data_IF_740825219353
#
_entry.id   IF_740825219353
#
_cell.length_a   1.000
_cell.length_b   1.000
_cell.length_c   1.000
_cell.angle_alpha   90.00
_cell.angle_beta   90.00
_cell.angle_gamma   90.00
#
_symmetry.space_group_name_H-M   'P 1'
#
loop_
_entity.id
_entity.type
_entity.pdbx_description
1 polymer ?
#
# COMPACT_ATOMS: atom_id res chain seq x y z
N UNK A 1 -9.34 -23.51 -13.73
CA UNK A 1 -8.09 -22.45 -13.95
C UNK A 1 -8.46 -22.27 -12.10
N UNK A 2 -7.14 -21.65 -11.57
CA UNK A 2 -7.46 -21.37 -10.33
C UNK A 2 -8.34 -19.86 -10.05
N UNK A 3 -8.87 -19.17 -9.71
CA UNK A 3 -9.22 -17.98 -9.64
C UNK A 3 -7.84 -17.32 -8.65
N UNK A 4 -8.67 -15.96 -9.39
CA UNK A 4 -7.22 -15.13 -8.66
C UNK A 4 -7.79 -14.52 -7.32
N UNK A 5 -6.88 -14.30 -6.49
CA UNK A 5 -6.99 -13.59 -4.73
C UNK A 5 -6.66 -11.95 -5.17
N UNK A 6 -8.15 -11.13 -5.26
CA UNK A 6 -8.32 -9.67 -5.87
C UNK A 6 -8.55 -9.10 -4.42
N UNK A 7 -7.39 -7.99 -3.74
CA UNK A 7 -7.55 -7.27 -2.75
C UNK A 7 -7.98 -5.53 -3.35
N UNK A 8 -9.29 -5.41 -2.80
CA UNK A 8 -9.23 -3.81 -2.44
C UNK A 8 -8.74 -2.96 -1.95
N UNK A 9 -8.07 -3.75 -0.27
CA UNK A 9 -7.30 -3.19 0.85
C UNK A 9 -6.34 -2.03 0.12
N UNK A 10 -6.43 -0.66 0.49
CA UNK A 10 -5.42 0.23 -0.17
C UNK A 10 -3.96 0.04 0.51
N UNK A 11 -2.80 0.69 -0.65
CA UNK A 11 -1.54 0.22 -0.97
C UNK A 11 -1.28 1.75 -0.57
N UNK A 12 -0.42 2.03 0.44
CA UNK A 12 -0.05 3.34 0.96
C UNK A 12 1.77 3.27 0.81
N UNK A 13 2.32 3.88 0.81
CA UNK A 13 4.10 3.57 0.87
C UNK A 13 4.30 4.24 2.76
N UNK A 14 5.29 3.34 3.36
CA UNK A 14 5.48 3.52 4.23
C UNK A 14 6.79 3.47 4.45
N UNK A 15 6.72 4.32 5.82
CA UNK A 15 8.80 5.00 5.49
C UNK A 15 8.67 4.78 7.33
N UNK A 16 9.29 3.49 8.14
CA UNK A 16 9.62 3.67 9.24
C UNK A 16 10.94 4.51 9.58
N UNK A 17 11.00 4.83 10.56
CA UNK A 17 11.87 6.14 10.78
C UNK A 17 12.98 5.47 12.69
N UNK A 18 13.52 4.77 12.78
CA UNK A 18 14.24 4.74 13.94
C UNK A 18 14.92 5.70 14.54
N UNK A 19 14.73 6.19 15.37
CA UNK A 19 14.96 7.49 16.46
C UNK A 19 15.36 7.67 17.59
N UNK A 20 16.30 7.96 18.28
CA UNK A 20 16.74 7.56 19.85
C UNK A 20 15.44 8.22 20.48
N UNK A 21 15.28 9.72 20.03
CA UNK A 21 14.06 10.45 21.22
C UNK A 21 13.67 11.49 19.86
N UNK A 22 12.09 11.58 20.02
CA UNK A 22 10.89 12.72 19.52
C UNK A 22 11.98 14.06 19.68
N UNK A 23 11.89 14.84 18.67
CA UNK A 23 12.46 16.35 18.65
C UNK A 23 11.57 16.90 19.27
N UNK A 24 12.18 18.42 20.39
CA UNK A 24 11.19 19.35 20.69
C UNK A 24 10.82 20.20 19.80
N UNK A 25 9.79 20.60 19.98
CA UNK A 25 9.08 22.23 18.84
C UNK A 25 10.36 22.79 18.55
N UNK A 26 10.04 22.68 16.86
CA UNK A 26 11.45 23.43 16.23
C UNK A 26 12.75 23.01 16.24
N UNK A 27 13.05 21.36 16.76
CA UNK A 27 13.93 20.58 16.75
C UNK A 27 13.85 20.08 15.61
N UNK A 28 15.09 18.89 15.52
CA UNK A 28 15.44 17.84 14.39
C UNK A 28 15.94 16.82 14.89
N UNK A 29 15.94 16.17 14.48
CA UNK A 29 16.21 14.25 15.03
C UNK A 29 17.37 13.73 13.55
N UNK A 30 17.98 12.78 13.76
CA UNK A 30 18.57 12.08 12.34
C UNK A 30 17.98 10.66 13.00
N UNK A 31 17.56 10.25 12.04
CA UNK A 31 16.92 8.66 12.14
C UNK A 31 18.20 7.73 12.08
N UNK A 32 18.72 6.86 12.47
CA UNK A 32 19.33 5.91 12.16
C UNK A 32 19.28 4.46 11.32
N UNK A 33 17.94 4.62 10.85
CA UNK A 33 17.75 3.83 10.21
C UNK A 33 16.27 4.38 9.45
N UNK A 34 16.30 3.98 8.06
CA UNK A 34 15.00 4.59 7.49
C UNK A 34 15.28 4.09 6.24
N UNK A 35 13.84 3.22 5.71
CA UNK A 35 13.90 2.44 4.39
C UNK A 35 12.14 2.87 3.96
N UNK A 36 11.87 2.86 3.20
CA UNK A 36 10.56 2.65 2.68
C UNK A 36 9.55 1.81 1.82
N UNK A 37 8.89 1.54 2.53
CA UNK A 37 8.49 -0.09 1.73
C UNK A 37 6.75 0.10 1.36
N UNK A 38 5.95 -0.86 0.47
CA UNK A 38 4.80 -0.45 0.26
C UNK A 38 4.00 -1.05 1.88
N UNK A 39 2.91 -1.09 2.06
CA UNK A 39 2.33 -1.29 2.85
C UNK A 39 0.68 -1.63 3.09
N UNK A 40 -0.16 -2.02 3.78
CA UNK A 40 -1.60 -1.97 3.94
C UNK A 40 -1.76 -3.66 2.49
N UNK A 41 -2.60 -3.55 1.77
CA UNK A 41 -2.84 -4.85 0.95
C UNK A 41 -1.86 -4.77 0.02
N UNK A 42 -0.65 -4.36 -0.22
CA UNK A 42 0.80 -4.75 -0.75
C UNK A 42 1.14 -6.25 0.08
N UNK A 43 1.09 -6.27 1.29
CA UNK A 43 1.83 -7.71 2.01
C UNK A 43 0.80 -8.67 1.77
N UNK A 44 -0.37 -8.83 1.80
CA UNK A 44 -1.26 -9.72 1.42
C UNK A 44 -0.84 -10.07 0.28
N UNK A 45 -1.18 -9.50 -0.84
CA UNK A 45 -1.04 -9.45 -2.06
C UNK A 45 0.05 -10.19 -2.93
N UNK A 46 1.23 -9.64 -2.33
CA UNK A 46 2.77 -10.52 -2.44
C UNK A 46 2.20 -11.61 -2.02
N UNK A 47 2.50 -11.50 -0.55
CA UNK A 47 2.43 -13.33 0.06
C UNK A 47 1.34 -14.35 -0.58
N UNK A 48 -0.11 -14.21 -0.99
CA UNK A 48 -0.74 -14.42 -1.84
C UNK A 48 0.05 -15.04 -3.64
N UNK A 49 0.70 -14.15 -4.02
CA UNK A 49 1.50 -14.10 -5.26
C UNK A 49 2.68 -15.50 -4.98
N UNK A 50 3.14 -15.19 -3.41
CA UNK A 50 4.48 -16.00 -3.28
C UNK A 50 4.28 -17.59 -2.73
N UNK A 51 2.90 -17.88 -2.91
CA UNK A 51 2.57 -19.04 -2.36
C UNK A 51 1.98 -19.62 -3.94
N UNK A 52 1.84 -19.08 -4.70
CA UNK A 52 1.53 -19.32 -6.26
C UNK A 52 0.12 -18.72 -6.70
N UNK A 53 -0.48 -18.06 -5.94
CA UNK A 53 -1.98 -17.86 -6.04
C UNK A 53 -1.86 -16.37 -6.78
N UNK A 54 -2.61 -16.79 -8.07
CA UNK A 54 -2.37 -15.57 -8.46
C UNK A 54 -3.13 -14.19 -8.16
N UNK A 55 -2.62 -13.53 -8.30
CA UNK A 55 -2.88 -12.15 -7.29
C UNK A 55 -3.01 -10.92 -7.89
N UNK A 56 -4.40 -9.79 -7.60
CA UNK A 56 -4.71 -8.82 -8.27
C UNK A 56 -4.95 -7.64 -7.40
N UNK A 57 -4.73 -6.41 -7.75
CA UNK A 57 -4.79 -5.23 -6.82
C UNK A 57 -6.16 -4.42 -7.61
N UNK A 58 -6.70 -4.35 -6.69
CA UNK A 58 -8.15 -3.42 -6.82
C UNK A 58 -7.93 -2.08 -5.97
N UNK A 59 -6.83 -1.94 -5.46
CA UNK A 59 -6.45 -0.62 -4.80
C UNK A 59 -5.85 0.52 -6.29
N UNK A 60 -6.59 1.66 -5.62
CA UNK A 60 -6.35 3.09 -7.08
C UNK A 60 -4.62 2.95 -6.98
N UNK A 61 -3.81 3.17 -7.83
CA UNK A 61 -2.87 3.83 -7.67
C UNK A 61 -2.80 4.80 -8.58
N UNK A 62 -1.69 6.26 -8.64
CA UNK A 62 -1.32 7.29 -8.96
C UNK A 62 -0.39 7.20 -9.70
N UNK A 63 0.14 8.81 -10.68
CA UNK A 63 0.79 8.54 -11.59
C UNK A 63 1.84 9.60 -10.69
N UNK A 64 2.11 9.45 -9.43
CA UNK A 64 3.01 10.09 -8.92
C UNK A 64 4.60 9.05 -8.58
N UNK A 65 5.47 9.65 -7.70
CA UNK A 65 6.77 8.63 -7.88
C UNK A 65 6.55 7.52 -6.80
N UNK A 66 5.55 7.78 -6.07
CA UNK A 66 5.45 6.71 -4.56
C UNK A 66 5.09 5.44 -5.20
N UNK A 67 3.57 5.85 -6.15
CA UNK A 67 2.92 5.20 -7.22
C UNK A 67 3.51 4.32 -7.90
N UNK A 68 4.59 5.28 -8.57
CA UNK A 68 5.29 4.11 -9.41
C UNK A 68 6.41 2.71 -9.00
N UNK A 69 6.84 3.47 -7.73
CA UNK A 69 7.91 2.35 -7.20
C UNK A 69 6.57 1.37 -6.21
N UNK A 70 5.46 1.76 -5.97
CA UNK A 70 4.68 0.47 -5.54
C UNK A 70 4.30 -0.01 -6.74
N UNK A 71 3.88 0.00 -7.79
CA UNK A 71 3.87 -0.77 -9.24
C UNK A 71 4.82 -1.51 -9.66
N UNK A 72 5.76 -1.15 -9.54
CA UNK A 72 6.97 -1.67 -9.73
C UNK A 72 7.35 -2.65 -8.74
N UNK A 73 7.34 -2.83 -7.59
CA UNK A 73 7.28 -4.12 -6.64
C UNK A 73 6.01 -4.66 -6.96
N UNK A 74 4.60 -4.92 -7.00
CA UNK A 74 3.47 -5.26 -7.54
C UNK A 74 3.96 -6.23 -8.92
N UNK A 75 4.34 -5.37 -9.60
CA UNK A 75 4.88 -6.22 -11.13
C UNK A 75 6.00 -7.40 -10.79
N UNK A 76 6.88 -6.83 -10.47
CA UNK A 76 7.64 -7.73 -9.65
C UNK A 76 7.61 -8.90 -8.84
N UNK A 77 6.27 -8.84 -8.33
CA UNK A 77 5.61 -9.66 -7.53
C UNK A 77 4.95 -10.41 -8.00
N UNK A 78 4.75 -10.35 -8.95
CA UNK A 78 3.63 -10.99 -10.14
C UNK A 78 2.18 -10.65 -9.87
N UNK A 79 2.30 -9.73 -9.49
CA UNK A 79 1.18 -9.34 -8.85
C UNK A 79 -0.01 -7.88 -10.46
N UNK A 80 -1.10 -8.59 -10.55
CA UNK A 80 -1.47 -7.53 -11.31
C UNK A 80 -2.06 -6.48 -11.20
N UNK A 81 -2.13 -5.28 -11.48
CA UNK A 81 -2.92 -4.28 -11.05
C UNK A 81 -4.31 -3.76 -11.83
N UNK A 82 -5.53 -4.06 -11.60
CA UNK A 82 -6.45 -3.51 -12.06
C UNK A 82 -7.42 -2.55 -12.71
N UNK A 83 -6.91 -1.84 -11.79
CA UNK A 83 -7.36 -0.02 -11.52
C UNK A 83 -6.50 0.82 -12.38
N UNK A 84 -7.22 1.79 -13.05
CA UNK A 84 -6.49 2.91 -13.68
C UNK A 84 -5.98 3.67 -12.83
N UNK A 85 -4.84 3.70 -13.96
CA UNK A 85 -3.68 5.47 -13.38
C UNK A 85 -4.95 6.52 -12.36
N UNK A 86 -4.75 6.86 -11.32
CA UNK A 86 -5.27 8.71 -11.42
C UNK A 86 -4.01 9.22 -11.07
N UNK A 87 -4.54 10.73 -11.57
CA UNK A 87 -3.66 12.06 -11.43
C UNK A 87 -3.56 12.52 -9.85
N UNK A 88 -1.79 12.18 -9.57
CA UNK A 88 -1.87 12.16 -8.23
C UNK A 88 -0.60 11.17 -7.36
N UNK A 89 -1.03 10.94 -6.02
CA UNK A 89 0.18 9.92 -5.45
C UNK A 89 -0.46 8.90 -4.54
N UNK A 90 -0.06 8.03 -3.92
CA UNK A 90 -0.98 7.57 -3.04
C UNK A 90 0.13 7.99 -1.69
N UNK A 91 -0.69 8.16 -0.37
CA UNK A 91 -0.32 8.72 0.56
C UNK A 91 0.93 7.86 1.30
N UNK A 92 1.64 8.38 2.11
CA UNK A 92 2.69 8.25 3.08
C UNK A 92 2.34 7.69 4.73
N UNK A 93 2.70 7.29 5.08
CA UNK A 93 2.93 6.75 6.79
C UNK A 93 4.26 7.02 6.80
N UNK A 94 4.49 7.89 7.90
CA UNK A 94 5.76 8.18 8.55
C UNK A 94 5.48 7.25 9.56
N UNK A 95 6.52 6.53 9.82
CA UNK A 95 6.73 5.77 11.79
C UNK A 95 7.46 6.14 12.18
N UNK A 96 7.42 7.50 13.46
CA UNK A 96 9.03 7.64 14.32
C UNK A 96 8.69 6.55 15.41
N UNK A 97 9.72 5.41 15.49
CA UNK A 97 9.69 4.79 16.37
C UNK A 97 11.35 4.85 17.45
N UNK A 98 11.02 5.23 18.70
CA UNK A 98 11.98 5.75 19.64
C UNK A 98 12.86 4.48 19.99
N UNK A 99 13.79 5.05 20.86
CA UNK A 99 14.13 3.81 21.29
C UNK A 99 13.24 2.47 22.76
N UNK A 100 12.46 3.11 23.39
CA UNK A 100 11.55 2.31 23.72
C UNK A 100 10.46 1.13 22.96
N UNK A 101 10.53 1.69 22.04
CA UNK A 101 10.00 0.60 20.79
C UNK A 101 8.54 1.52 20.77
N UNK A 102 7.98 2.88 21.13
CA UNK A 102 7.27 3.71 20.94
C UNK A 102 6.90 4.26 19.65
N UNK A 103 5.51 4.05 19.03
CA UNK A 103 5.85 4.29 17.87
C UNK A 103 4.60 5.07 17.21
N UNK A 104 5.01 6.60 16.56
CA UNK A 104 4.08 7.41 16.25
C UNK A 104 4.04 7.40 14.90
N UNK A 105 2.82 7.85 14.58
CA UNK A 105 2.56 8.44 13.05
C UNK A 105 2.13 9.27 12.36
N UNK A 106 2.48 9.88 11.15
CA UNK A 106 2.11 10.53 10.73
C UNK A 106 1.65 10.10 9.26
N UNK A 107 0.50 10.49 8.87
CA UNK A 107 -0.16 9.40 7.31
C UNK A 107 -0.80 11.10 6.42
N UNK A 108 -0.39 10.92 5.42
CA UNK A 108 -0.85 11.10 4.69
C UNK A 108 -2.09 10.41 3.85
N UNK A 109 -3.12 11.51 3.19
CA UNK A 109 -4.18 10.35 2.68
C UNK A 109 -3.70 11.21 0.86
N UNK A 110 -3.93 9.97 0.11
CA UNK A 110 -3.54 9.85 -1.31
C UNK A 110 -4.49 9.46 -2.13
N UNK A 111 -4.58 9.07 -3.17
CA UNK A 111 -5.04 8.57 -3.99
C UNK A 111 -6.09 7.60 -4.21
N UNK A 112 -5.47 6.43 -3.42
CA UNK A 112 -5.69 5.59 -2.14
C UNK A 112 -7.15 5.09 -1.52
N UNK A 113 -6.79 6.59 -0.79
CA UNK A 113 -8.25 6.88 -0.22
C UNK A 113 -9.61 7.53 -0.86
N UNK A 114 -9.51 7.11 -2.13
CA UNK A 114 -10.52 7.67 -3.59
C UNK A 114 -10.60 6.45 -4.32
N UNK A 115 -11.41 5.26 -3.66
CA UNK A 115 -11.61 4.22 -4.79
C UNK A 115 -12.92 4.87 -5.25
N UNK A 116 -13.28 4.36 -6.57
CA UNK A 116 -14.02 4.66 -7.38
C UNK A 116 -15.16 3.45 -7.80
N UNK A 117 -16.23 3.46 -7.27
CA UNK A 117 -17.12 2.68 -7.56
C UNK A 117 -17.17 1.90 -9.14
N UNK A 118 -17.01 2.95 -9.94
CA UNK A 118 -16.90 2.90 -11.66
C UNK A 118 -15.63 2.33 -12.27
N UNK A 119 -14.38 2.61 -11.16
CA UNK A 119 -13.51 1.39 -11.78
C UNK A 119 -13.34 0.42 -11.24
N UNK A 120 -14.22 -0.38 -10.01
CA UNK A 120 -14.50 -1.67 -9.05
C UNK A 120 -15.67 -2.23 -10.09
N UNK A 121 -16.38 -1.85 -10.79
CA UNK A 121 -17.43 -2.12 -11.37
C UNK A 121 -17.08 -2.52 -12.90
N UNK A 122 -15.50 -2.22 -13.32
CA UNK A 122 -15.14 -2.38 -14.78
C UNK A 122 -14.46 -3.77 -14.28
N UNK A 123 -14.01 -4.43 -13.21
CA UNK A 123 -13.36 -5.50 -13.20
C UNK A 123 -14.24 -6.28 -13.29
N UNK A 124 -13.82 -7.39 -14.41
CA UNK A 124 -14.37 -8.58 -14.77
C UNK A 124 -14.02 -9.47 -13.43
N UNK A 125 -14.75 -10.22 -12.91
CA UNK A 125 -15.12 -11.01 -12.08
C UNK A 125 -14.73 -12.30 -12.58
N UNK A 126 -14.28 -13.80 -12.72
CA UNK A 126 -14.06 -15.04 -12.95
C UNK A 126 -14.79 -16.49 -12.04
N UNK A 127 -15.39 -17.05 -12.37
CA UNK A 127 -15.35 -17.92 -11.20
C UNK A 127 -14.17 -18.31 -10.58
N UNK A 128 -14.66 -18.36 -9.33
CA UNK A 128 -13.10 -19.29 -8.47
C UNK A 128 -12.16 -17.20 -7.93
N UNK A 129 -12.63 -16.53 -8.54
CA UNK A 129 -11.92 -15.33 -7.71
C UNK A 129 -12.51 -14.95 -6.32
N UNK A 130 -11.68 -14.82 -5.45
CA UNK A 130 -11.98 -14.47 -4.18
C UNK A 130 -11.41 -13.23 -3.87
N UNK A 131 -12.47 -11.72 -3.81
CA UNK A 131 -12.05 -10.71 -3.21
C UNK A 131 -12.40 -10.46 -1.76
N UNK A 132 -10.88 -10.06 -1.69
CA UNK A 132 -10.69 -9.32 0.02
C UNK A 132 -11.19 -7.81 -0.14
N UNK A 133 -11.72 -7.37 0.67
CA UNK A 133 -12.30 -6.25 1.49
C UNK A 133 -11.61 -5.69 2.90
N UNK A 134 -10.68 -5.21 3.08
CA UNK A 134 -10.22 -5.00 4.63
C UNK A 134 -11.48 -3.96 5.39
N UNK A 135 -11.53 -4.71 6.71
CA UNK A 135 -12.15 -3.46 7.36
C UNK A 135 -12.35 -2.08 7.44
N UNK A 136 -11.18 -1.80 7.04
CA UNK A 136 -10.84 -0.25 7.10
C UNK A 136 -11.23 0.20 5.94
N UNK A 137 -11.49 -0.12 4.70
CA UNK A 137 -12.40 0.05 3.86
C UNK A 137 -14.21 -0.36 3.48
N UNK A 138 -14.44 -0.15 4.54
CA UNK A 138 -16.41 -0.40 4.60
C UNK A 138 -16.36 1.09 5.39
#
# INVERSE_FOLDING_TARGET
MSGRFISTHSVALVLPMHIAYMPDRGGSVHADAASSRPGGGFTTLCAAAAMGVPAAAASPLGTGPNSFAVRQQLVEAGVEVLTPELVGDIGVVIQLIDEDGTMRSVVTAGVESEPSRAALERIELCEGDLVHVAASDM
#
